data_IF_336782355658
#
_entry.id   IF_336782355658
#
_cell.length_a   1.000
_cell.length_b   1.000
_cell.length_c   1.000
_cell.angle_alpha   90.00
_cell.angle_beta   90.00
_cell.angle_gamma   90.00
#
_symmetry.space_group_name_H-M   'P 1'
#
loop_
_entity.id
_entity.type
_entity.pdbx_description
1 polymer ?
#
# COMPACT_ATOMS: atom_id res chain seq x y z
N UNK A 1 -10.29 -6.04 -12.64
CA UNK A 1 -10.75 -6.95 -11.05
C UNK A 1 -9.51 -6.52 -10.33
N UNK A 2 -9.71 -5.61 -9.79
CA UNK A 2 -8.85 -5.28 -8.91
C UNK A 2 -7.58 -4.52 -8.59
N UNK A 3 -7.51 -3.23 -8.92
CA UNK A 3 -6.20 -2.53 -8.65
C UNK A 3 -4.89 -3.05 -8.43
N UNK A 4 -3.85 -3.22 -9.68
CA UNK A 4 -2.73 -3.61 -9.43
C UNK A 4 -2.21 -3.30 -8.49
N UNK A 5 -2.24 -2.11 -7.58
CA UNK A 5 -1.01 -1.50 -6.58
C UNK A 5 -1.62 -1.97 -5.27
N UNK A 6 -0.24 -2.31 -4.26
CA UNK A 6 -0.14 -3.11 -3.36
C UNK A 6 -0.91 -1.73 -2.41
N UNK A 7 -0.62 -0.55 -2.44
CA UNK A 7 -0.91 0.64 -1.68
C UNK A 7 -2.46 0.84 -2.09
N UNK A 8 -3.59 0.30 -2.28
CA UNK A 8 -4.51 0.36 -2.56
C UNK A 8 -5.46 -0.53 -1.93
N UNK A 9 -4.21 -1.70 -1.73
CA UNK A 9 -5.36 -3.05 -1.00
C UNK A 9 -5.04 -2.97 0.53
N UNK A 10 -3.53 -2.05 0.91
CA UNK A 10 -3.29 -1.45 1.93
C UNK A 10 -3.82 -0.93 2.64
N UNK A 11 -4.57 0.29 2.17
CA UNK A 11 -5.23 1.58 2.55
C UNK A 11 -6.74 0.71 3.08
N UNK A 12 -6.99 -0.23 1.84
CA UNK A 12 -8.12 -0.14 1.99
C UNK A 12 -8.61 -1.56 2.95
N UNK A 13 -7.70 -2.46 3.75
CA UNK A 13 -7.19 -3.01 4.69
C UNK A 13 -7.40 -2.73 5.86
N UNK A 14 -6.41 -1.72 5.81
CA UNK A 14 -7.28 -1.13 7.34
C UNK A 14 -8.46 0.35 7.57
N UNK A 15 -8.68 0.84 6.46
CA UNK A 15 -9.83 0.63 6.67
C UNK A 15 -11.26 -0.18 7.19
N UNK A 16 -11.50 -1.26 6.38
CA UNK A 16 -12.06 -2.02 7.27
C UNK A 16 -11.48 -3.09 8.42
N UNK A 17 -10.49 -2.85 8.53
CA UNK A 17 -9.80 -3.34 10.41
C UNK A 17 -10.38 -2.18 11.19
N UNK A 18 -10.37 -1.16 10.75
CA UNK A 18 -10.99 0.23 12.21
C UNK A 18 -12.46 -0.15 11.94
N UNK A 19 -13.17 -0.39 10.98
CA UNK A 19 -14.99 -0.74 10.71
C UNK A 19 -15.03 -2.00 11.58
N UNK A 20 -14.48 -2.89 11.31
CA UNK A 20 -14.34 -4.26 12.14
C UNK A 20 -14.42 -4.15 13.86
N UNK A 21 -13.19 -3.52 13.92
CA UNK A 21 -13.05 -2.80 15.84
C UNK A 21 -14.41 -2.19 16.24
N UNK A 22 -15.00 -1.40 15.38
CA UNK A 22 -16.23 -0.57 15.90
C UNK A 22 -17.17 -1.53 16.17
N UNK A 23 -17.65 -2.32 14.74
CA UNK A 23 -18.53 -3.13 14.63
C UNK A 23 -18.37 -4.51 15.56
N UNK A 24 -17.40 -5.00 15.91
CA UNK A 24 -17.33 -6.21 17.14
C UNK A 24 -17.54 -5.74 18.06
N UNK A 25 -17.45 -4.31 18.44
CA UNK A 25 -17.22 -3.84 19.87
C UNK A 25 -16.03 -3.82 20.68
N UNK A 26 -14.84 -3.89 19.76
CA UNK A 26 -13.78 -4.04 20.29
C UNK A 26 -13.73 -3.12 21.77
N UNK A 27 -12.78 -3.47 22.41
CA UNK A 27 -12.27 -2.62 23.51
C UNK A 27 -11.92 -1.69 22.77
N UNK A 28 -11.58 0.38 23.16
CA UNK A 28 -11.58 1.32 22.95
C UNK A 28 -10.35 1.33 22.44
N UNK A 29 -9.10 0.93 23.70
CA UNK A 29 -7.68 0.47 23.07
C UNK A 29 -7.45 -0.02 22.05
N UNK A 30 -7.87 -1.02 21.30
CA UNK A 30 -7.66 -1.50 20.17
C UNK A 30 -8.18 -0.50 18.73
N UNK A 31 -9.49 0.24 18.92
CA UNK A 31 -9.94 0.74 18.27
C UNK A 31 -9.30 2.26 18.03
N UNK A 32 -7.94 2.89 18.83
CA UNK A 32 -7.54 3.72 19.22
C UNK A 32 -6.00 3.66 18.36
N UNK A 33 -5.74 2.33 18.50
CA UNK A 33 -4.61 1.80 18.07
C UNK A 33 -5.01 1.53 16.42
N UNK A 34 -6.24 0.93 16.10
CA UNK A 34 -6.13 0.84 14.66
C UNK A 34 -6.17 1.78 13.81
N UNK A 35 -6.14 3.16 14.65
CA UNK A 35 -6.60 4.54 14.03
C UNK A 35 -5.00 4.88 13.56
N UNK A 36 -4.16 4.88 15.08
CA UNK A 36 -2.54 5.00 14.87
C UNK A 36 -2.52 4.52 13.31
N UNK A 37 -2.73 3.29 13.05
CA UNK A 37 -1.77 1.99 12.59
C UNK A 37 -2.25 2.84 11.06
N UNK A 38 -3.54 3.11 10.71
CA UNK A 38 -4.11 3.80 9.74
C UNK A 38 -3.35 5.02 9.23
N UNK A 39 -3.58 6.07 9.81
CA UNK A 39 -3.01 7.08 10.10
C UNK A 39 -0.84 7.16 9.69
N UNK A 40 -0.56 6.35 10.32
CA UNK A 40 0.95 5.92 9.79
C UNK A 40 1.04 4.74 8.33
N UNK A 41 0.44 4.10 8.28
CA UNK A 41 0.02 3.59 7.06
C UNK A 41 -0.14 4.04 5.54
N UNK A 42 -1.42 5.47 6.20
CA UNK A 42 -1.00 6.46 5.03
C UNK A 42 0.32 7.37 5.23
N UNK A 43 0.60 7.68 5.86
CA UNK A 43 2.06 8.42 5.51
C UNK A 43 3.53 7.57 5.00
N UNK A 44 3.20 6.51 5.49
CA UNK A 44 4.19 5.19 5.21
C UNK A 44 3.91 5.37 3.44
N UNK A 45 2.51 5.21 2.96
CA UNK A 45 2.13 5.45 1.42
C UNK A 45 1.61 6.83 0.47
N UNK A 46 2.37 7.81 1.19
CA UNK A 46 2.22 9.01 0.79
C UNK A 46 3.70 8.84 -0.56
N UNK A 47 4.51 8.48 -0.52
CA UNK A 47 5.52 8.21 -1.43
C UNK A 47 5.15 7.33 -2.62
N UNK A 48 4.46 6.53 -2.50
CA UNK A 48 3.56 5.45 -3.35
C UNK A 48 2.28 6.25 -3.69
N UNK A 49 1.31 6.59 -3.24
CA UNK A 49 0.65 7.89 -3.72
C UNK A 49 0.93 8.70 -4.74
N UNK A 50 2.40 9.76 -4.19
CA UNK A 50 2.60 9.97 -5.68
C UNK A 50 3.38 9.60 -6.41
N UNK A 51 3.79 8.20 -6.69
CA UNK A 51 4.37 7.45 -7.21
C UNK A 51 3.48 6.92 -8.18
N UNK A 52 2.23 6.69 -7.65
CA UNK A 52 0.73 6.57 -8.25
C UNK A 52 0.54 7.21 -9.32
N UNK A 53 0.24 8.90 -9.19
CA UNK A 53 -0.13 9.89 -9.37
C UNK A 53 0.55 10.08 -11.06
N UNK A 54 1.89 9.88 -10.49
CA UNK A 54 2.85 9.78 -11.52
C UNK A 54 2.93 8.85 -12.62
N UNK A 55 2.33 7.82 -12.28
CA UNK A 55 2.29 6.84 -13.58
C UNK A 55 3.64 5.68 -13.08
N UNK A 56 4.54 6.02 -12.05
CA UNK A 56 6.09 5.46 -11.85
C UNK A 56 5.75 4.32 -10.79
N UNK A 57 4.69 3.89 -10.11
CA UNK A 57 4.30 3.20 -9.42
C UNK A 57 4.17 1.78 -10.20
N UNK A 58 5.18 0.56 -9.87
CA UNK A 58 5.24 -0.76 -10.50
C UNK A 58 4.26 -1.57 -10.02
N UNK A 59 3.19 -1.89 -11.29
CA UNK A 59 2.43 -2.72 -10.99
C UNK A 59 2.74 -3.84 -10.32
N UNK A 60 2.03 -4.58 -9.68
CA UNK A 60 2.13 -5.87 -8.71
C UNK A 60 2.10 -7.16 -9.85
N UNK A 61 3.46 -7.59 -9.59
CA UNK A 61 3.91 -8.82 -10.84
C UNK A 61 4.66 -7.89 -12.00
N UNK A 62 5.00 -6.91 -12.16
CA UNK A 62 5.46 -6.32 -13.17
C UNK A 62 7.02 -6.76 -13.00
N UNK A 63 7.43 -7.59 -14.44
CA UNK A 63 8.90 -8.10 -14.21
C UNK A 63 9.63 -7.11 -14.86
N UNK A 64 10.83 -6.68 -13.89
CA UNK A 64 11.94 -6.02 -14.07
C UNK A 64 12.75 -6.44 -15.28
N UNK A 65 12.52 -5.62 -16.04
CA UNK A 65 13.04 -5.53 -17.12
C UNK A 65 14.45 -5.19 -17.02
N UNK A 66 15.79 -6.57 -16.77
CA UNK A 66 17.05 -5.99 -16.36
C UNK A 66 17.96 -5.97 -17.42
N UNK A 67 17.95 -4.88 -18.36
CA UNK A 67 18.60 -4.12 -19.34
C UNK A 67 20.25 -4.73 -19.22
N UNK A 68 20.40 -5.95 -19.98
CA UNK A 68 21.47 -6.68 -20.35
C UNK A 68 22.69 -5.42 -21.08
N UNK A 69 22.75 -4.34 -20.21
CA UNK A 69 24.06 -3.56 -20.83
C UNK A 69 25.14 -3.77 -20.85
N UNK A 70 26.04 -4.37 -20.69
CA UNK A 70 27.31 -4.74 -20.12
C UNK A 70 27.72 -6.09 -21.18
N UNK A 71 27.33 -6.84 -21.83
CA UNK A 71 27.37 -7.64 -23.06
C UNK A 71 27.71 -7.01 -24.13
N UNK A 72 27.89 -6.24 -25.02
CA UNK A 72 27.79 -5.93 -26.45
C UNK A 72 29.47 -4.84 -26.64
N UNK A 73 30.05 -4.63 -25.34
CA UNK A 73 31.56 -3.36 -25.40
C UNK A 73 32.23 -4.32 -25.12
N UNK A 74 32.33 -6.21 -25.42
CA UNK A 74 33.63 -6.46 -25.69
C UNK A 74 34.08 -6.93 -26.52
#
# INVERSE_FOLDING_TARGET
>A
IFTKYASLASISSLTAVVIFMMLLKQPYEYVIFSIIILILTIFRHKENIKRLRLGKEKKFGEKIKIRKEKQMLK
#
